data_IF_220697452281
#
_entry.id   IF_220697452281
#
_cell.length_a   1.000
_cell.length_b   1.000
_cell.length_c   1.000
_cell.angle_alpha   90.00
_cell.angle_beta   90.00
_cell.angle_gamma   90.00
#
_symmetry.space_group_name_H-M   'P 1'
#
loop_
_entity.id
_entity.type
_entity.pdbx_description
1 polymer ?
#
# COMPACT_ATOMS: atom_id res chain seq x y z
N UNK A 1 8.22 0.91 -9.85
CA UNK A 1 8.07 -0.23 -10.49
C UNK A 1 7.18 0.01 -11.81
N UNK A 2 6.52 0.01 -11.25
CA UNK A 2 4.80 0.79 -12.73
C UNK A 2 5.90 1.02 -14.05
N UNK A 3 6.47 2.45 -13.85
CA UNK A 3 6.81 3.29 -14.71
C UNK A 3 8.00 1.88 -15.48
N UNK A 4 8.81 1.31 -14.83
CA UNK A 4 9.95 0.61 -15.46
C UNK A 4 9.28 -0.56 -16.19
N UNK A 5 7.79 -1.10 -15.49
CA UNK A 5 7.22 -2.67 -16.59
C UNK A 5 6.74 -1.65 -17.52
N UNK A 6 6.15 -0.87 -17.29
CA UNK A 6 5.83 0.18 -18.79
C UNK A 6 7.01 1.03 -20.01
N UNK A 7 7.90 0.99 -19.93
CA UNK A 7 9.55 1.46 -20.03
C UNK A 7 9.91 0.61 -20.65
N UNK A 8 9.61 -1.29 -20.38
CA UNK A 8 9.86 -2.82 -20.64
C UNK A 8 11.24 -2.70 -20.10
N UNK A 9 12.06 -2.19 -18.94
CA UNK A 9 12.74 -2.73 -18.56
C UNK A 9 12.68 -3.90 -17.26
N UNK A 10 11.42 -4.39 -16.88
CA UNK A 10 11.30 -5.36 -15.99
C UNK A 10 9.88 -5.88 -16.40
N UNK A 11 9.70 -6.93 -16.48
CA UNK A 11 8.17 -7.61 -17.03
C UNK A 11 7.30 -7.78 -15.45
N UNK A 12 7.58 -7.79 -13.77
CA UNK A 12 6.95 -7.36 -13.33
C UNK A 12 7.06 -6.71 -12.01
N UNK A 13 6.63 -6.26 -10.71
CA UNK A 13 7.23 -5.60 -9.98
C UNK A 13 6.10 -4.97 -8.77
N UNK A 14 6.29 -5.21 -7.81
CA UNK A 14 5.52 -4.65 -6.44
C UNK A 14 4.97 -3.31 -6.87
N UNK A 15 3.65 -2.83 -6.10
CA UNK A 15 2.93 -1.78 -6.38
C UNK A 15 1.69 -1.92 -5.20
N UNK A 16 1.36 -0.94 -5.00
CA UNK A 16 0.17 -0.89 -4.58
C UNK A 16 -1.38 -1.42 -5.83
N UNK A 17 -2.40 -1.33 -5.18
CA UNK A 17 -3.92 -1.55 -6.05
C UNK A 17 -4.10 0.27 -6.81
N UNK A 18 -3.87 1.43 -6.17
CA UNK A 18 -4.54 2.53 -6.82
C UNK A 18 -3.27 2.85 -8.04
N UNK A 19 -1.78 2.58 -7.82
CA UNK A 19 -1.18 2.40 -9.45
C UNK A 19 -1.36 1.00 -9.72
N UNK A 20 -1.68 -0.04 -9.31
CA UNK A 20 -2.09 -1.01 -10.36
C UNK A 20 -3.57 -0.19 -11.47
N UNK A 21 -4.50 0.20 -10.65
CA UNK A 21 -5.41 0.55 -11.28
C UNK A 21 -5.14 1.99 -12.47
N UNK A 22 -4.31 2.77 -12.03
CA UNK A 22 -4.34 3.74 -12.61
C UNK A 22 -3.37 3.83 -13.88
N UNK A 23 -2.32 2.60 -14.01
CA UNK A 23 -1.53 1.97 -15.08
C UNK A 23 -2.48 1.29 -15.66
N UNK A 24 -3.25 0.73 -15.52
CA UNK A 24 -4.15 -0.64 -16.18
C UNK A 24 -5.37 0.81 -16.63
N UNK A 25 -5.55 1.86 -16.27
CA UNK A 25 -6.56 2.06 -16.85
C UNK A 25 -6.25 3.83 -17.75
N UNK A 26 -4.84 3.72 -17.69
CA UNK A 26 -4.02 5.37 -18.42
C UNK A 26 -4.58 6.03 -17.56
N UNK A 27 -4.69 6.40 -16.20
CA UNK A 27 -5.02 7.56 -15.77
C UNK A 27 -4.05 8.14 -14.95
N UNK A 28 -4.28 9.43 -14.14
CA UNK A 28 -3.34 9.76 -13.41
C UNK A 28 -1.77 10.30 -14.01
N UNK A 29 -0.53 9.64 -12.91
CA UNK A 29 0.45 9.82 -13.78
C UNK A 29 0.49 8.51 -14.60
N UNK A 30 -0.02 8.26 -15.34
CA UNK A 30 -0.23 7.05 -16.53
C UNK A 30 -0.50 7.47 -17.83
N UNK A 31 -1.00 8.83 -17.38
CA UNK A 31 -2.36 9.08 -18.52
C UNK A 31 -1.49 9.68 -20.11
N UNK A 32 -1.88 8.76 -20.68
CA UNK A 32 -1.11 8.79 -21.99
C UNK A 32 -0.53 7.62 -22.88
N UNK A 33 -0.80 6.41 -21.70
CA UNK A 33 0.31 5.29 -21.80
C UNK A 33 -1.07 4.76 -22.65
N UNK A 34 -0.76 3.13 -23.32
CA UNK A 34 -2.02 2.19 -23.45
C UNK A 34 -2.69 2.08 -22.17
N UNK A 35 -3.69 1.70 -22.32
CA UNK A 35 -4.51 1.34 -21.41
C UNK A 35 -4.07 -0.49 -21.00
N UNK A 36 -4.37 -1.27 -20.47
CA UNK A 36 -4.44 -2.52 -20.25
C UNK A 36 -2.93 -3.34 -20.21
N UNK A 37 -1.95 -2.39 -20.45
CA UNK A 37 -0.90 -3.23 -20.14
C UNK A 37 -0.22 -4.25 -18.96
N UNK A 38 -0.43 -3.24 -17.91
CA UNK A 38 -0.22 -3.90 -16.57
C UNK A 38 -1.86 -4.41 -15.93
N UNK A 39 -1.28 -5.46 -15.27
CA UNK A 39 -2.40 -6.40 -15.28
C UNK A 39 -1.80 -6.72 -13.41
N UNK A 40 -2.99 -7.36 -12.63
CA UNK A 40 -2.50 -7.73 -11.41
C UNK A 40 -1.99 -9.29 -11.67
N UNK A 41 -1.05 -9.75 -10.83
CA UNK A 41 -0.37 -11.39 -10.32
C UNK A 41 -1.02 -11.94 -9.66
N UNK A 42 -0.53 -10.86 -8.01
CA UNK A 42 -0.50 -11.67 -6.35
C UNK A 42 -1.16 -10.84 -5.59
N UNK A 43 -1.74 -10.76 -4.53
CA UNK A 43 -1.77 -10.15 -3.68
C UNK A 43 -0.89 -11.04 -2.52
N UNK A 44 -0.56 -9.54 -1.76
CA UNK A 44 0.59 -9.98 -1.02
C UNK A 44 -0.26 -9.21 0.27
N UNK A 45 0.07 -9.16 1.78
CA UNK A 45 -0.16 -8.53 2.63
C UNK A 45 -0.64 -7.18 2.59
N UNK A 46 -1.58 -6.91 3.25
CA UNK A 46 -2.38 -4.91 2.96
C UNK A 46 -1.00 -4.25 3.39
N UNK A 47 -1.36 -3.16 2.89
CA UNK A 47 -0.51 -1.80 3.48
C UNK A 47 -1.58 -0.99 4.42
N UNK A 48 -1.57 -0.36 5.25
CA UNK A 48 -2.41 0.50 6.03
C UNK A 48 -1.81 1.41 6.27
N UNK A 49 -2.34 2.86 6.35
CA UNK A 49 -2.31 4.27 6.41
C UNK A 49 -1.67 4.48 8.33
N UNK A 50 -0.48 4.84 8.16
CA UNK A 50 -0.13 5.29 9.42
C UNK A 50 0.12 6.83 9.53
N UNK A 51 -0.52 7.68 10.43
CA UNK A 51 0.20 9.28 11.24
C UNK A 51 0.60 8.68 12.50
N UNK A 52 1.93 9.14 12.58
CA UNK A 52 2.72 8.72 13.93
C UNK A 52 3.31 10.21 14.23
N UNK A 53 2.69 10.49 15.56
CA UNK A 53 3.46 11.84 16.03
C UNK A 53 3.71 11.30 17.61
N UNK A 54 4.86 12.18 18.37
CA UNK A 54 4.84 11.47 19.57
C UNK A 54 3.90 11.63 20.34
N UNK A 55 4.21 10.96 21.93
CA UNK A 55 2.26 11.09 22.76
C UNK A 55 2.40 12.03 23.36
N UNK A 56 3.49 12.91 23.44
CA UNK A 56 3.32 14.34 23.98
C UNK A 56 2.69 15.51 23.00
N UNK A 57 2.34 15.02 21.49
CA UNK A 57 1.98 15.99 20.75
C UNK A 57 0.62 16.55 20.87
N UNK A 58 0.10 17.96 20.78
CA UNK A 58 -0.73 18.34 20.77
C UNK A 58 -1.78 18.08 19.37
N UNK A 59 -0.74 17.31 17.94
CA UNK A 59 -1.80 16.75 17.09
C UNK A 59 -2.47 15.51 17.72
N UNK A 60 -3.94 15.44 17.31
CA UNK A 60 -4.93 14.39 18.12
C UNK A 60 -5.40 14.19 16.85
N UNK A 61 -5.50 14.61 15.84
CA UNK A 61 -6.39 14.68 14.67
C UNK A 61 -5.41 14.93 13.64
N UNK A 62 -5.32 13.90 11.95
CA UNK A 62 -5.01 14.72 10.88
C UNK A 62 -5.16 15.36 10.34
N UNK A 63 -6.18 16.28 11.05
CA UNK A 63 -6.49 17.84 10.42
C UNK A 63 -5.82 18.73 11.60
N UNK A 64 -5.20 18.72 12.59
CA UNK A 64 -4.25 19.43 13.29
C UNK A 64 -2.69 19.40 12.97
N UNK A 65 -2.35 18.97 11.36
CA UNK A 65 -0.92 18.87 10.17
C UNK A 65 -0.40 20.25 10.31
N UNK A 66 -1.89 21.43 10.36
CA UNK A 66 -1.74 22.51 9.76
C UNK A 66 -0.42 23.26 10.37
N UNK A 67 0.39 23.94 10.05
CA UNK A 67 1.23 24.93 10.59
C UNK A 67 2.32 23.41 11.46
N UNK A 68 2.43 22.47 11.13
CA UNK A 68 3.50 21.40 11.53
C UNK A 68 4.67 21.13 10.78
N UNK A 69 5.56 20.11 11.02
CA UNK A 69 6.52 19.54 10.46
C UNK A 69 6.13 18.26 10.04
N UNK A 70 5.84 17.82 8.87
CA UNK A 70 5.58 16.46 8.63
C UNK A 70 6.20 16.14 7.64
N UNK A 71 6.62 14.78 7.70
CA UNK A 71 6.87 13.55 6.67
C UNK A 71 6.16 12.79 5.87
N UNK A 72 6.78 12.99 4.47
CA UNK A 72 5.28 12.61 3.70
C UNK A 72 5.89 11.23 3.10
N UNK A 73 7.65 10.75 3.14
CA UNK A 73 8.14 9.77 2.15
C UNK A 73 8.65 10.64 1.48
N UNK A 74 9.17 9.66 0.21
CA UNK A 74 10.36 10.20 -0.85
C UNK A 74 9.82 10.55 -1.76
N UNK A 75 10.11 11.27 -2.74
CA UNK A 75 9.88 11.91 -3.97
C UNK A 75 9.50 10.15 -4.96
N UNK A 76 8.59 10.43 -5.96
CA UNK A 76 7.95 9.24 -6.49
C UNK A 76 7.86 8.03 -5.78
N UNK A 77 7.86 7.89 -4.67
CA UNK A 77 7.51 6.91 -3.54
C UNK A 77 5.86 6.56 -3.12
N UNK A 78 5.25 5.18 -3.70
CA UNK A 78 3.99 5.16 -3.52
C UNK A 78 3.46 5.60 -1.80
N UNK A 79 3.79 5.97 -1.14
CA UNK A 79 3.85 6.40 0.33
C UNK A 79 3.78 8.07 1.13
N UNK A 80 4.63 8.72 -0.52
CA UNK A 80 4.00 10.40 -0.81
C UNK A 80 3.09 10.18 -1.42
N UNK A 81 2.57 9.79 -2.51
CA UNK A 81 1.63 9.60 -3.39
C UNK A 81 0.24 9.53 -2.42
N UNK A 82 0.05 8.67 -1.74
CA UNK A 82 -0.88 8.28 -0.25
C UNK A 82 -0.93 8.94 0.64
N UNK A 83 0.13 9.98 1.10
CA UNK A 83 0.04 10.74 2.00
C UNK A 83 0.11 11.93 1.45
N UNK A 84 0.14 12.16 0.34
CA UNK A 84 -0.67 13.53 -0.73
C UNK A 84 -1.88 13.47 -0.60
N UNK A 85 -2.46 12.01 -1.19
CA UNK A 85 -4.03 11.91 -1.16
C UNK A 85 -5.11 12.23 0.60
N UNK A 86 -4.28 11.86 1.50
CA UNK A 86 -4.61 11.94 2.67
C UNK A 86 -4.25 13.61 2.96
N UNK A 87 -3.50 14.40 2.89
CA UNK A 87 -4.29 15.66 3.13
C UNK A 87 -4.55 16.80 2.36
N UNK A 88 -4.64 16.19 1.30
CA UNK A 88 -5.36 17.10 0.08
C UNK A 88 -6.95 16.52 0.41
N UNK A 89 -7.34 15.48 1.06
CA UNK A 89 -8.93 15.06 1.21
C UNK A 89 -9.40 15.96 2.49
N UNK A 90 -8.25 16.24 3.00
CA UNK A 90 -8.43 17.12 4.66
C UNK A 90 -7.76 19.09 3.98
N UNK A 91 -8.19 19.07 2.46
CA UNK A 91 -7.83 20.28 2.20
C UNK A 91 -6.31 21.03 2.61
N UNK A 92 -5.61 20.48 3.10
CA UNK A 92 -4.49 21.26 3.17
C UNK A 92 -3.13 20.49 1.94
N UNK A 93 -2.46 21.69 1.80
CA UNK A 93 -0.95 22.11 0.54
C UNK A 93 0.10 22.08 1.58
N UNK A 94 1.02 20.87 0.67
CA UNK A 94 2.01 20.97 1.44
C UNK A 94 2.62 22.28 1.08
N UNK A 95 3.86 22.11 1.52
CA UNK A 95 4.45 23.59 1.47
C UNK A 95 3.97 24.90 2.41
N UNK A 96 2.53 25.09 2.11
CA UNK A 96 1.51 26.37 2.49
C UNK A 96 0.89 26.04 3.42
N UNK A 97 0.16 24.90 3.82
CA UNK A 97 -0.37 24.48 5.15
C UNK A 97 0.65 24.24 6.24
N UNK A 98 2.01 23.25 5.68
CA UNK A 98 2.40 22.84 6.79
C UNK A 98 3.96 22.91 6.08
N UNK A 99 5.10 22.71 6.65
CA UNK A 99 6.28 22.40 6.11
C UNK A 99 6.07 20.69 5.75
N UNK A 100 6.43 20.72 4.78
CA UNK A 100 6.74 18.77 4.42
C UNK A 100 8.27 18.69 4.17
N UNK A 101 8.59 17.31 4.78
CA UNK A 101 9.52 16.68 4.25
C UNK A 101 9.44 15.26 3.66
N UNK A 102 10.22 15.10 2.52
CA UNK A 102 10.18 14.55 1.62
C UNK A 102 11.22 13.20 1.39
N UNK A 103 11.50 12.52 2.72
CA UNK A 103 12.48 12.00 2.87
C UNK A 103 11.86 10.22 3.22
N UNK A 104 13.16 9.09 2.81
CA UNK A 104 12.76 7.78 3.29
C UNK A 104 12.39 7.48 4.54
N UNK A 105 11.43 6.66 4.99
CA UNK A 105 11.20 6.45 6.41
C UNK A 105 11.84 6.14 7.52
N UNK A 106 13.42 5.24 7.18
CA UNK A 106 14.18 5.26 8.27
C UNK A 106 14.54 6.72 8.43
N UNK A 107 15.07 7.86 7.88
CA UNK A 107 15.22 8.98 8.25
C UNK A 107 13.95 9.74 8.98
N UNK A 108 12.99 9.27 8.49
CA UNK A 108 11.74 10.48 9.05
C UNK A 108 11.63 9.36 10.71
N UNK A 109 11.91 8.84 10.72
CA UNK A 109 11.89 8.12 12.01
C UNK A 109 12.54 8.58 12.76
N UNK A 110 13.48 8.80 12.34
CA UNK A 110 14.76 9.11 13.12
C UNK A 110 14.70 10.77 13.61
N UNK A 111 14.19 11.60 12.49
CA UNK A 111 13.86 12.57 12.58
C UNK A 111 12.24 13.06 13.68
N UNK A 112 11.63 12.51 13.41
CA UNK A 112 10.40 12.47 14.58
C UNK A 112 10.75 11.81 15.91
N UNK A 113 11.80 11.23 16.38
CA UNK A 113 12.18 10.55 17.72
C UNK A 113 13.14 11.97 18.03
N UNK A 114 13.99 12.48 17.26
CA UNK A 114 14.62 13.80 17.57
C UNK A 114 13.59 15.24 17.39
N UNK A 115 12.63 15.35 17.01
CA UNK A 115 11.91 16.30 17.52
C UNK A 115 12.18 17.48 16.00
N UNK A 116 12.29 16.71 15.11
CA UNK A 116 12.67 17.54 14.08
C UNK A 116 11.31 17.29 12.86
N UNK A 117 10.77 16.30 13.16
CA UNK A 117 9.58 16.27 12.64
C UNK A 117 8.03 16.19 13.90
N UNK A 118 6.75 16.62 13.85
CA UNK A 118 5.66 17.05 14.25
C UNK A 118 5.10 15.71 14.37
N UNK A 119 4.74 15.19 12.96
CA UNK A 119 4.05 14.19 12.65
C UNK A 119 4.82 13.34 11.37
N UNK A 120 4.91 11.89 11.29
CA UNK A 120 5.00 11.36 9.87
C UNK A 120 3.90 10.41 9.33
N UNK A 121 3.94 10.97 7.83
CA UNK A 121 2.74 9.85 7.24
C UNK A 121 3.21 8.70 6.48
N UNK A 122 2.82 8.10 6.50
CA UNK A 122 3.60 6.68 5.65
C UNK A 122 2.28 5.52 5.76
N UNK A 123 2.39 4.68 4.50
CA UNK A 123 1.38 3.48 4.12
C UNK A 123 2.86 2.13 4.18
N UNK A 124 2.04 1.49 5.10
CA UNK A 124 2.78 0.09 5.09
C UNK A 124 2.48 -1.56 5.18
N UNK A 125 2.81 -2.29 5.30
CA UNK A 125 2.55 -3.50 5.63
C UNK A 125 2.97 -3.41 7.48
N UNK A 126 2.14 -3.51 8.37
CA UNK A 126 2.48 -3.50 9.65
C UNK A 126 2.55 -4.94 9.75
N UNK A 127 3.53 -5.39 11.03
CA UNK A 127 4.32 -4.21 11.61
C UNK A 127 5.93 -3.83 11.04
N UNK A 128 5.48 -2.57 10.80
CA UNK A 128 6.59 -2.39 10.09
C UNK A 128 8.55 -2.04 10.88
N UNK A 129 9.50 -2.45 10.79
CA UNK A 129 10.48 -2.88 11.38
C UNK A 129 11.31 -1.12 12.09
N UNK A 130 10.86 -0.62 10.96
CA UNK A 130 11.35 1.38 11.51
C UNK A 130 10.39 1.51 12.64
N UNK A 131 9.12 1.32 12.12
CA UNK A 131 8.52 2.02 13.81
C UNK A 131 8.36 0.86 14.64
N UNK A 132 8.83 -0.40 14.96
CA UNK A 132 9.08 -0.68 16.24
C UNK A 132 10.20 -0.34 16.79
N UNK A 133 11.28 0.07 15.96
CA UNK A 133 12.32 0.98 16.06
C UNK A 133 12.15 2.30 17.02
N UNK A 134 11.37 3.17 15.92
CA UNK A 134 10.98 3.69 16.81
C UNK A 134 10.12 3.90 18.25
N UNK A 135 9.26 2.89 18.36
CA UNK A 135 8.18 2.36 19.55
C UNK A 135 9.29 2.51 20.61
N UNK A 136 10.02 1.39 20.20
CA UNK A 136 11.06 1.08 21.66
C UNK A 136 12.26 1.84 21.98
N UNK A 137 12.27 3.17 21.55
CA UNK A 137 13.37 4.25 21.53
C UNK A 137 12.41 5.72 22.18
N UNK A 138 11.27 5.79 21.53
CA UNK A 138 10.35 6.91 21.87
C UNK A 138 8.92 6.65 22.19
N UNK A 139 8.18 7.54 22.83
CA UNK A 139 6.84 7.75 23.32
C UNK A 139 5.76 8.27 22.00
N UNK A 140 5.60 6.86 21.53
CA UNK A 140 5.05 7.81 20.34
C UNK A 140 3.46 6.35 19.91
N UNK A 141 2.52 7.67 19.28
CA UNK A 141 1.18 7.19 18.66
C UNK A 141 0.94 6.67 17.74
N UNK A 142 0.09 6.33 17.35
CA UNK A 142 -0.65 6.45 15.57
C UNK A 142 -2.09 7.17 15.85
N UNK A 143 -2.05 7.53 15.10
CA UNK A 143 -3.55 8.52 14.83
C UNK A 143 -4.42 7.68 14.35
N UNK A 144 -5.83 8.01 14.39
CA UNK A 144 -7.07 7.33 14.28
C UNK A 144 -7.14 8.32 12.80
N UNK A 145 -7.42 7.54 11.82
CA UNK A 145 -7.92 8.46 10.39
C UNK A 145 -9.51 8.38 10.80
N UNK A 146 -10.47 9.30 10.60
CA UNK A 146 -11.84 8.91 11.03
C UNK A 146 -12.76 8.58 9.86
N UNK A 147 -13.56 7.48 9.89
CA UNK A 147 -14.38 6.52 8.88
C UNK A 147 -14.89 7.44 8.01
N UNK A 148 -15.27 9.06 8.59
CA UNK A 148 -15.97 9.80 8.18
C UNK A 148 -15.11 10.24 6.40
N UNK A 149 -13.26 10.28 6.69
CA UNK A 149 -12.60 10.98 6.54
C UNK A 149 -11.86 10.03 5.03
N UNK A 150 -11.65 8.64 6.24
CA UNK A 150 -11.28 7.38 5.09
C UNK A 150 -12.37 7.15 3.60
N UNK A 151 -13.78 7.04 4.21
CA UNK A 151 -14.95 7.03 3.41
C UNK A 151 -14.92 7.85 2.24
N UNK A 152 -14.30 9.13 2.56
CA UNK A 152 -13.96 10.86 1.55
C UNK A 152 -13.03 10.05 0.94
N UNK A 153 -11.95 9.52 0.92
CA UNK A 153 -10.72 9.14 -0.13
C UNK A 153 -10.95 7.60 -0.73
N UNK A 154 -12.01 6.92 0.01
CA UNK A 154 -12.48 6.22 -1.04
C UNK A 154 -12.98 5.98 -2.00
N UNK A 155 -14.23 7.12 -1.83
CA UNK A 155 -15.32 7.56 -2.96
C UNK A 155 -14.40 8.23 -3.97
N UNK A 156 -13.51 8.70 -3.96
CA UNK A 156 -12.63 9.65 -5.06
C UNK A 156 -11.14 8.51 -5.60
N UNK A 157 -11.14 7.50 -5.11
CA UNK A 157 -9.97 6.59 -5.38
C UNK A 157 -10.32 5.28 -4.63
N UNK A 158 -11.36 4.23 -5.81
CA UNK A 158 -12.08 2.76 -5.39
C UNK A 158 -10.83 1.75 -4.79
N UNK A 159 -9.30 2.15 -5.22
CA UNK A 159 -8.45 1.13 -4.91
C UNK A 159 -8.16 1.58 -3.36
N UNK A 160 -8.37 2.28 -2.55
CA UNK A 160 -8.48 1.84 -1.06
C UNK A 160 -10.05 1.50 -0.76
N UNK A 161 -9.46 0.71 0.41
CA UNK A 161 -10.50 -0.20 1.12
C UNK A 161 -10.20 0.23 2.36
N UNK A 162 -11.49 0.03 3.11
CA UNK A 162 -11.65 -0.03 4.45
C UNK A 162 -11.14 -0.65 5.61
N UNK A 163 -10.33 -0.49 6.48
CA UNK A 163 -8.97 -1.65 7.14
C UNK A 163 -8.38 -0.92 8.22
N UNK A 164 -8.52 -1.60 9.30
CA UNK A 164 -8.24 -0.80 10.50
C UNK A 164 -6.64 -1.55 10.72
N UNK A 165 -5.38 -0.81 11.37
CA UNK A 165 -4.56 -1.21 12.42
C UNK A 165 -4.68 -2.37 13.45
N UNK A 166 -4.85 -3.61 13.50
CA UNK A 166 -5.04 -4.40 14.68
C UNK A 166 -4.85 -3.79 16.30
N UNK A 167 -5.30 -3.72 16.99
CA UNK A 167 -5.12 -4.29 18.51
C UNK A 167 -3.40 -5.21 18.17
N UNK A 168 -2.29 -4.78 19.29
CA UNK A 168 -1.43 -5.29 19.93
C UNK A 168 -0.40 -5.25 18.55
N UNK A 169 -1.01 -4.66 17.19
CA UNK A 169 0.00 -4.78 16.55
C UNK A 169 1.49 -4.30 16.46
N UNK A 170 1.74 -3.31 17.29
CA UNK A 170 2.85 -2.53 17.83
C UNK A 170 2.90 -2.43 19.06
N UNK A 171 3.83 -2.13 20.00
CA UNK A 171 4.22 -2.34 21.35
C UNK A 171 3.52 -0.84 21.97
N UNK A 172 2.63 -1.30 23.18
CA UNK A 172 1.93 -0.31 23.31
C UNK A 172 0.62 0.37 22.32
N UNK A 173 -0.02 -0.30 22.23
CA UNK A 173 -0.93 -0.04 21.12
C UNK A 173 -1.98 -1.10 21.69
N UNK A 174 -2.88 -1.05 22.88
CA UNK A 174 -3.78 -2.04 23.12
C UNK A 174 -5.30 -2.09 22.55
N UNK A 175 -5.23 -0.57 21.71
CA UNK A 175 -6.47 -0.43 20.81
C UNK A 175 -6.26 -0.61 19.58
N UNK A 176 -7.09 -1.08 19.02
CA UNK A 176 -7.36 -0.96 17.44
C UNK A 176 -7.36 0.56 17.27
N UNK A 177 -6.57 1.28 15.73
CA UNK A 177 -6.51 2.29 15.23
C UNK A 177 -7.38 2.19 14.09
N UNK A 178 -8.04 3.02 13.96
CA UNK A 178 -9.21 3.04 12.46
C UNK A 178 -8.14 4.31 11.51
N UNK A 179 -7.70 2.98 10.40
CA UNK A 179 -7.47 3.66 8.82
C UNK A 179 -7.91 3.19 7.68
N UNK A 180 -7.24 3.15 6.71
CA UNK A 180 -7.53 2.80 5.58
C UNK A 180 -6.39 1.65 4.57
N UNK A 181 -7.12 0.97 4.01
CA UNK A 181 -5.90 -0.09 3.21
C UNK A 181 -5.91 0.14 1.78
N UNK A 182 -4.50 -0.28 1.30
CA UNK A 182 -4.68 -0.33 -0.23
C UNK A 182 -4.22 -1.87 -0.47
N UNK A 183 -4.44 -2.70 -1.17
CA UNK A 183 -3.38 -3.77 -2.01
C UNK A 183 -2.11 -3.68 -1.82
N UNK A 184 -0.94 -4.62 -1.40
CA UNK A 184 0.32 -4.62 -1.71
C UNK A 184 0.10 -5.87 -3.05
N UNK A 185 0.53 -5.72 -3.76
CA UNK A 185 0.45 -6.17 -4.93
C UNK A 185 1.74 -6.71 -5.92
N UNK A 186 1.54 -7.43 -6.23
CA UNK A 186 2.93 -7.99 -7.48
C UNK A 186 1.85 -7.56 -8.83
N UNK A 187 2.77 -7.12 -9.64
CA UNK A 187 2.13 -6.59 -11.27
C UNK A 187 3.14 -7.34 -12.42
N UNK A 188 2.23 -7.59 -13.36
CA UNK A 188 3.11 -7.91 -14.35
C UNK A 188 2.40 -7.68 -15.78
N UNK A 189 3.22 -7.11 -16.80
CA UNK A 189 2.94 -6.75 -18.31
C UNK A 189 2.20 -7.79 -18.40
N UNK A 190 0.87 -7.78 -19.09
CA UNK A 190 -0.51 -8.15 -19.88
C UNK A 190 0.74 -8.69 -20.94
N UNK A 191 1.46 -8.77 -21.81
CA UNK A 191 1.85 -9.30 -22.71
C UNK A 191 2.81 -10.59 -22.60
N UNK A 192 3.39 -10.91 -21.40
CA UNK A 192 3.99 -12.10 -20.56
C UNK A 192 3.37 -13.21 -21.11
N UNK A 193 3.91 -14.23 -21.81
CA UNK A 193 3.25 -15.56 -22.74
C UNK A 193 2.31 -16.32 -21.03
N UNK A 194 1.50 -16.74 -21.38
CA UNK A 194 0.94 -17.15 -20.32
C UNK A 194 1.18 -18.42 -19.89
N UNK A 195 1.76 -18.89 -20.41
CA UNK A 195 2.37 -20.44 -20.25
C UNK A 195 3.67 -20.05 -18.54
N UNK A 196 4.22 -18.89 -19.58
CA UNK A 196 5.65 -18.78 -18.62
C UNK A 196 4.88 -18.14 -17.35
N UNK A 197 3.89 -16.96 -17.04
CA UNK A 197 3.11 -16.44 -15.62
C UNK A 197 2.75 -17.94 -14.75
N UNK A 198 1.94 -18.69 -15.48
CA UNK A 198 1.41 -20.37 -15.18
C UNK A 198 2.32 -20.88 -14.42
N UNK A 199 3.73 -20.99 -14.96
CA UNK A 199 4.69 -21.92 -14.46
C UNK A 199 5.47 -21.16 -13.22
N UNK A 200 5.54 -19.68 -13.41
CA UNK A 200 6.34 -18.99 -12.41
C UNK A 200 5.10 -18.58 -11.05
N UNK A 201 3.55 -18.63 -11.34
CA UNK A 201 2.33 -18.47 -10.35
C UNK A 201 2.69 -20.18 -9.37
N UNK A 202 3.18 -21.32 -10.08
CA UNK A 202 2.91 -22.51 -9.41
C UNK A 202 4.12 -22.44 -8.89
N UNK A 203 5.43 -22.26 -9.42
CA UNK A 203 7.12 -21.94 -8.83
C UNK A 203 6.71 -21.40 -7.17
N UNK A 204 6.17 -20.39 -7.48
CA UNK A 204 5.83 -19.33 -6.29
C UNK A 204 4.91 -19.93 -4.81
N UNK A 205 3.43 -20.24 -5.49
CA UNK A 205 2.51 -20.90 -4.81
C UNK A 205 2.64 -22.18 -3.99
N UNK A 206 3.40 -23.27 -4.86
CA UNK A 206 3.75 -24.41 -3.93
C UNK A 206 5.13 -24.40 -3.09
N UNK A 207 6.07 -23.16 -3.38
CA UNK A 207 6.90 -22.83 -2.03
C UNK A 207 7.15 -21.57 -1.46
N UNK A 208 5.52 -21.61 -0.68
CA UNK A 208 5.68 -20.04 -0.23
C UNK A 208 6.17 -20.40 1.19
N UNK A 209 6.84 -21.29 1.81
CA UNK A 209 7.53 -21.58 3.01
C UNK A 209 8.89 -21.26 2.38
N UNK A 210 9.66 -21.52 1.72
CA UNK A 210 10.65 -21.41 1.36
C UNK A 210 10.78 -19.65 0.74
N UNK A 211 9.62 -19.31 0.12
CA UNK A 211 9.69 -17.44 -0.06
C UNK A 211 9.94 -16.99 1.58
N UNK A 212 9.38 -17.60 2.35
CA UNK A 212 9.27 -16.91 3.59
C UNK A 212 10.61 -16.71 4.09
N UNK A 213 10.82 -17.95 3.84
CA UNK A 213 12.65 -17.57 4.31
C UNK A 213 13.45 -16.51 3.17
N UNK A 214 13.46 -16.33 2.65
CA UNK A 214 13.87 -15.44 1.38
C UNK A 214 13.23 -13.85 2.02
N UNK A 215 11.80 -13.19 2.24
CA UNK A 215 11.49 -12.37 3.06
C UNK A 215 10.11 -12.57 3.10
N UNK A 216 10.09 -11.47 5.05
CA UNK A 216 9.17 -12.10 5.74
C UNK A 216 7.80 -11.89 5.42
N UNK A 217 7.84 -11.05 4.67
CA UNK A 217 6.59 -10.82 3.75
C UNK A 217 5.94 -11.74 2.92
N UNK A 218 6.42 -12.84 2.60
CA UNK A 218 5.68 -13.93 1.91
C UNK A 218 4.84 -15.00 3.22
N UNK A 219 5.41 -14.82 4.21
CA UNK A 219 4.70 -15.59 5.58
C UNK A 219 3.09 -14.80 5.26
N UNK A 220 2.46 -13.96 5.06
CA UNK A 220 1.08 -13.29 5.19
C UNK A 220 0.39 -13.88 3.71
N UNK A 221 1.56 -14.35 2.74
CA UNK A 221 0.45 -14.79 1.15
C UNK A 221 -0.57 -15.77 1.81
N UNK A 222 -1.50 -15.50 1.59
CA UNK A 222 -2.31 -17.25 1.49
C UNK A 222 -3.23 -17.33 0.49
N UNK A 223 -3.14 -18.74 -0.25
CA UNK A 223 -4.22 -18.60 -1.01
C UNK A 223 -5.47 -18.13 -1.24
N UNK A 224 -6.50 -18.43 0.07
CA UNK A 224 -7.52 -17.76 -0.11
C UNK A 224 -8.07 -16.30 0.01
N UNK A 225 -6.45 -15.49 -0.24
CA UNK A 225 -6.22 -13.94 -0.21
C UNK A 225 -5.59 -13.44 -1.61
N UNK A 226 -5.55 -14.67 -2.15
CA UNK A 226 -4.18 -14.00 -3.63
C UNK A 226 -4.79 -13.04 -4.49
N UNK A 227 -6.14 -13.04 -4.62
CA UNK A 227 -7.23 -12.58 -5.23
C UNK A 227 -7.59 -10.84 -4.53
N UNK A 228 -7.22 -10.99 -3.26
CA UNK A 228 -7.81 -9.58 -2.48
C UNK A 228 -7.52 -8.35 -2.85
N UNK A 229 -7.86 -7.35 -3.03
CA UNK A 229 -7.79 -5.49 -3.16
C UNK A 229 -7.56 -5.22 -4.71
N UNK A 230 -7.62 -6.58 -5.98
CA UNK A 230 -7.44 -6.34 -6.95
C UNK A 230 -8.82 -5.78 -7.41
N UNK A 231 -8.61 -4.35 -8.19
CA UNK A 231 -9.89 -4.06 -9.11
C UNK A 231 -9.41 -3.73 -10.56
N UNK A 232 -8.24 -4.39 -10.94
CA UNK A 232 -8.27 -4.29 -12.12
C UNK A 232 -7.85 -6.33 -12.91
N UNK A 233 -7.92 -6.70 -13.99
CA UNK A 233 -7.90 -7.98 -14.09
C UNK A 233 -6.25 -8.43 -13.50
N UNK A 234 -6.39 -10.25 -13.31
CA UNK A 234 -5.26 -11.05 -13.28
C UNK A 234 -4.95 -11.34 -14.26
N UNK A 235 -3.84 -11.51 -14.11
CA UNK A 235 -2.94 -11.84 -15.93
C UNK A 235 -3.49 -13.78 -15.85
N UNK A 236 -3.98 -13.98 -16.95
CA UNK A 236 -4.86 -15.09 -17.94
C UNK A 236 -3.69 -16.70 -16.88
N UNK A 237 -2.58 -16.45 -17.30
CA UNK A 237 -1.80 -17.45 -16.80
C UNK A 237 -1.91 -18.00 -15.01
N UNK A 238 -1.91 -16.85 -14.45
CA UNK A 238 -2.16 -16.55 -12.83
C UNK A 238 -3.60 -17.23 -12.66
N UNK A 239 -4.58 -16.63 -13.29
CA UNK A 239 -6.06 -17.39 -13.07
C UNK A 239 -5.93 -18.62 -13.25
N UNK A 240 -5.30 -18.72 -14.77
CA UNK A 240 -5.40 -20.46 -14.98
C UNK A 240 -4.43 -21.41 -13.36
N UNK A 241 -3.77 -21.17 -12.94
CA UNK A 241 -3.28 -21.93 -12.11
C UNK A 241 -4.10 -21.71 -10.81
N UNK A 242 -4.77 -20.56 -10.47
CA UNK A 242 -5.85 -19.95 -9.43
C UNK A 242 -6.93 -21.11 -9.35
N UNK A 243 -7.19 -21.39 -10.32
CA UNK A 243 -8.29 -22.03 -11.02
C UNK A 243 -7.86 -23.59 -10.49
N UNK A 244 -6.84 -24.33 -10.70
CA UNK A 244 -5.93 -25.79 -10.94
C UNK A 244 -6.02 -25.62 -9.65
N UNK A 245 -5.42 -25.02 -8.60
CA UNK A 245 -5.18 -25.26 -7.43
C UNK A 245 -6.27 -24.59 -6.68
N UNK A 246 -7.31 -24.49 -6.95
CA UNK A 246 -8.42 -24.55 -6.12
C UNK A 246 -8.88 -23.11 -5.36
N UNK A 247 -8.37 -22.43 -5.92
CA UNK A 247 -8.65 -20.79 -5.11
C UNK A 247 -9.56 -20.41 -5.33
N UNK A 248 -11.37 -20.05 -3.81
CA UNK A 248 -11.83 -19.65 -3.90
C UNK A 248 -12.32 -18.51 -4.36
N UNK A 249 -13.44 -18.16 -5.32
CA UNK A 249 -13.99 -17.04 -5.90
C UNK A 249 -13.29 -16.57 -7.00
N UNK A 250 -12.50 -17.17 -7.62
CA UNK A 250 -11.80 -17.01 -9.07
C UNK A 250 -12.69 -16.44 -10.15
N UNK A 251 -13.66 -17.30 -10.33
CA UNK A 251 -14.63 -16.44 -11.02
C UNK A 251 -15.70 -15.45 -11.01
N UNK A 252 -16.53 -15.15 -9.68
CA UNK A 252 -16.61 -14.32 -8.96
C UNK A 252 -15.86 -12.62 -9.19
N UNK A 253 -14.38 -13.25 -8.90
CA UNK A 253 -13.54 -11.79 -9.23
C UNK A 253 -13.31 -11.60 -10.52
N UNK A 254 -12.92 -12.26 -11.56
CA UNK A 254 -12.94 -12.19 -12.98
C UNK A 254 -14.44 -11.58 -13.72
N UNK A 255 -15.60 -11.98 -13.41
CA UNK A 255 -16.96 -11.20 -13.31
C UNK A 255 -16.93 -10.14 -12.73
N UNK A 256 -16.38 -9.45 -11.72
CA UNK A 256 -16.39 -8.01 -11.22
C UNK A 256 -15.49 -7.10 -11.40
N UNK A 257 -14.35 -7.41 -12.32
CA UNK A 257 -12.94 -6.73 -12.93
C UNK A 257 -13.50 -6.47 -14.46
N UNK A 258 -14.38 -7.38 -14.37
CA UNK A 258 -14.69 -7.29 -16.11
C UNK A 258 -15.37 -6.59 -16.74
N UNK A 259 -15.96 -4.79 -15.78
CA UNK A 259 -16.96 -4.75 -15.86
C UNK A 259 -16.37 -2.64 -15.62
#
# INVERSE_FOLDING_TARGET
NVQLMLDSKVEAGFSNTKLAYDAHHAQGTYAGQAPGQIVGWMSIKPIVMHVIVKDSSDIKTPADLKGKRVGMGQPGGTSMLDAETLVATLGLEPGKDFKDFRVKLPTMVDMLGDGQLDALIWNGSPPMPPVIKLKSQHKVRILDIPRALSAKIRADAPAYTEGDLPANTYADQPDSVMSYRLGNVLLIKSEVPEDIVYQATKAVMENLDFMATVHPAWKSVKKDAILNGFTVPVHPGALRYYREAGVAGVEDFVKRVAK
#
